data_IF_707330999272
#
_entry.id   IF_707330999272
#
_cell.length_a   1.000
_cell.length_b   1.000
_cell.length_c   1.000
_cell.angle_alpha   90.00
_cell.angle_beta   90.00
_cell.angle_gamma   90.00
#
_symmetry.space_group_name_H-M   'P 1'
#
loop_
_entity.id
_entity.type
_entity.pdbx_description
1 polymer ?
#
# COMPACT_ATOMS: atom_id res chain seq x y z
N UNK A 1 9.67 -6.20 26.11
CA UNK A 1 9.56 -7.68 25.32
C UNK A 1 10.15 -7.10 23.91
N UNK A 2 11.45 -7.64 23.08
CA UNK A 2 12.01 -7.17 22.05
C UNK A 2 12.03 -7.33 20.69
N UNK A 3 10.58 -8.37 20.51
CA UNK A 3 10.44 -9.23 19.57
C UNK A 3 10.21 -8.30 17.99
N UNK A 4 9.49 -7.07 18.33
CA UNK A 4 9.35 -6.39 17.29
C UNK A 4 10.27 -5.67 16.45
N UNK A 5 11.30 -5.37 17.16
CA UNK A 5 12.82 -5.28 16.91
C UNK A 5 13.13 -5.60 16.17
N UNK A 6 13.65 -7.46 17.18
CA UNK A 6 13.80 -8.21 16.13
C UNK A 6 13.32 -8.75 15.03
N UNK A 7 12.33 -8.48 14.63
CA UNK A 7 11.49 -8.94 13.96
C UNK A 7 12.00 -8.29 12.58
N UNK A 8 12.14 -6.43 12.75
CA UNK A 8 11.96 -5.75 11.79
C UNK A 8 13.89 -5.68 11.07
N UNK A 9 14.56 -5.82 12.53
CA UNK A 9 15.60 -5.98 11.64
C UNK A 9 15.78 -7.44 10.99
N UNK A 10 15.50 -8.63 11.45
CA UNK A 10 15.37 -9.90 10.43
C UNK A 10 14.68 -9.23 9.07
N UNK A 11 13.70 -8.45 8.72
CA UNK A 11 12.97 -8.18 7.81
C UNK A 11 14.00 -7.32 6.95
N UNK A 12 14.27 -6.22 7.18
CA UNK A 12 15.81 -5.36 6.83
C UNK A 12 16.51 -6.11 6.76
N UNK A 13 17.38 -6.64 7.25
CA UNK A 13 18.06 -7.54 6.56
C UNK A 13 17.77 -8.83 5.12
N UNK A 14 17.00 -9.14 4.89
CA UNK A 14 16.16 -9.79 3.78
C UNK A 14 16.36 -8.98 2.86
N UNK A 15 15.83 -7.77 2.71
CA UNK A 15 15.33 -7.24 1.50
C UNK A 15 16.90 -6.00 1.34
N UNK A 16 16.93 -5.93 -0.01
CA UNK A 16 17.41 -4.91 -0.49
C UNK A 16 16.87 -3.09 -0.24
N UNK A 17 18.02 -2.49 -0.17
CA UNK A 17 17.75 -0.95 0.17
C UNK A 17 17.01 -0.19 -0.52
N UNK A 18 16.36 -0.96 -1.55
CA UNK A 18 15.40 -0.24 -3.05
C UNK A 18 13.98 -0.55 -2.92
N UNK A 19 13.97 -1.63 -1.90
CA UNK A 19 12.73 -2.19 -1.58
C UNK A 19 12.18 -0.90 -0.29
N UNK A 20 11.02 -0.51 -0.04
CA UNK A 20 10.30 -0.26 0.74
C UNK A 20 9.70 -1.25 1.75
N UNK A 21 9.81 -0.88 3.07
CA UNK A 21 9.21 -1.83 3.94
C UNK A 21 7.64 -1.22 4.73
N UNK A 22 6.74 -1.42 4.31
CA UNK A 22 5.27 -1.16 4.72
C UNK A 22 5.08 -2.05 6.41
N UNK A 23 5.31 -1.61 7.43
CA UNK A 23 5.22 -2.07 8.72
C UNK A 23 3.45 -2.36 8.59
N UNK A 24 2.49 -3.29 8.70
CA UNK A 24 1.07 -3.29 8.56
C UNK A 24 1.02 -4.09 10.08
N UNK A 25 0.25 -2.53 10.61
CA UNK A 25 0.05 -1.93 12.10
C UNK A 25 -1.61 -2.84 12.38
N UNK A 26 -2.33 -2.51 11.28
CA UNK A 26 -3.66 -2.81 11.88
C UNK A 26 -3.99 -3.73 12.58
N UNK A 27 -4.98 -3.22 13.31
CA UNK A 27 -5.45 -4.22 15.09
C UNK A 27 -4.65 -4.00 16.09
N UNK A 28 -2.89 -3.34 16.11
CA UNK A 28 -2.06 -3.30 16.70
C UNK A 28 -2.12 -2.18 18.00
N UNK A 29 -2.14 -1.93 19.10
CA UNK A 29 -1.96 -1.21 20.14
C UNK A 29 -1.09 -0.06 19.42
N UNK A 30 -1.42 1.01 19.71
CA UNK A 30 0.08 2.12 19.75
C UNK A 30 1.05 2.16 19.93
N UNK A 31 1.60 1.21 21.60
CA UNK A 31 2.83 0.82 21.65
C UNK A 31 3.60 -0.07 21.31
N UNK A 32 2.54 -0.71 20.36
CA UNK A 32 3.62 -1.73 19.88
C UNK A 32 4.24 -1.13 18.24
N UNK A 33 3.51 0.09 17.93
CA UNK A 33 3.83 0.67 16.64
C UNK A 33 5.40 1.98 17.54
N UNK A 34 4.98 2.52 18.57
CA UNK A 34 6.33 2.89 19.43
C UNK A 34 6.78 2.01 18.95
N UNK A 35 7.11 1.01 19.52
CA UNK A 35 8.34 0.09 19.67
C UNK A 35 8.75 -0.24 18.50
N UNK A 36 7.74 -0.27 16.98
CA UNK A 36 8.71 -0.14 16.14
C UNK A 36 8.90 0.88 15.49
N UNK A 37 8.45 1.94 15.95
CA UNK A 37 9.39 3.60 15.75
C UNK A 37 10.59 3.75 16.59
N UNK A 38 10.35 2.96 17.38
CA UNK A 38 11.80 3.50 18.08
C UNK A 38 12.96 2.31 17.70
N UNK A 39 12.57 1.47 17.06
CA UNK A 39 13.15 0.49 15.99
C UNK A 39 13.65 0.75 14.59
N UNK A 40 13.69 2.00 14.27
CA UNK A 40 13.59 2.89 13.06
C UNK A 40 12.76 2.92 11.99
N UNK A 41 11.58 2.17 12.21
CA UNK A 41 10.53 2.07 11.29
C UNK A 41 9.72 3.41 11.08
N UNK A 42 9.82 3.47 9.99
CA UNK A 42 8.70 5.03 9.89
C UNK A 42 7.84 5.04 8.55
N UNK A 43 7.58 3.54 7.99
CA UNK A 43 6.08 3.81 7.12
C UNK A 43 5.57 3.16 7.56
N UNK A 44 4.18 3.05 8.03
CA UNK A 44 3.18 2.42 8.51
C UNK A 44 1.89 2.35 7.49
N UNK A 45 0.98 0.95 7.69
CA UNK A 45 0.12 0.68 7.12
C UNK A 45 -1.07 0.63 7.69
N UNK A 46 -1.73 0.99 7.55
CA UNK A 46 -3.61 0.44 7.83
C UNK A 46 -4.55 0.23 6.88
N UNK A 47 -6.14 0.00 7.63
CA UNK A 47 -6.57 -0.80 6.57
C UNK A 47 -8.18 0.24 6.63
N UNK A 48 -8.17 0.61 7.70
CA UNK A 48 -9.27 1.60 8.17
C UNK A 48 -9.04 2.62 9.11
N UNK A 49 -9.33 4.32 8.03
CA UNK A 49 -8.86 5.32 8.33
C UNK A 49 -9.14 5.73 9.72
N UNK A 50 -10.47 5.62 10.36
CA UNK A 50 -10.22 5.90 11.89
C UNK A 50 -9.70 5.53 12.98
N UNK A 51 -9.12 3.87 12.45
CA UNK A 51 -7.39 3.50 12.91
C UNK A 51 -5.94 4.09 12.78
N UNK A 52 -6.13 4.66 11.77
CA UNK A 52 -5.11 5.36 11.17
C UNK A 52 -5.13 6.86 11.69
N UNK A 53 -6.33 7.60 11.73
CA UNK A 53 -6.57 8.70 12.77
C UNK A 53 -5.79 8.89 13.90
N UNK A 54 -6.61 7.45 14.89
CA UNK A 54 -6.28 7.75 16.07
C UNK A 54 -4.45 7.41 16.68
N UNK A 55 -3.97 6.51 15.40
CA UNK A 55 -2.72 6.52 15.88
C UNK A 55 -1.54 7.82 15.20
N UNK A 56 -1.88 8.41 14.02
CA UNK A 56 -1.61 9.94 13.84
C UNK A 56 -1.76 10.58 15.24
N UNK A 57 -2.31 11.08 15.82
CA UNK A 57 -2.67 11.58 16.62
C UNK A 57 -1.87 11.39 17.64
N UNK A 58 -1.61 10.25 18.19
CA UNK A 58 -1.02 9.51 19.17
C UNK A 58 0.24 9.32 19.42
N UNK A 59 0.88 9.38 17.81
CA UNK A 59 2.55 8.93 17.53
C UNK A 59 3.22 10.16 16.75
N UNK A 60 4.64 10.05 16.34
CA UNK A 60 5.35 11.25 15.83
C UNK A 60 4.80 11.16 14.54
N UNK A 61 5.03 12.55 14.28
CA UNK A 61 4.44 13.00 13.31
C UNK A 61 5.33 12.69 12.13
N UNK A 62 6.82 12.38 12.13
CA UNK A 62 7.44 11.99 10.83
C UNK A 62 7.10 10.82 10.54
N UNK A 63 6.51 10.17 11.08
CA UNK A 63 5.82 8.57 10.36
C UNK A 63 4.57 8.87 9.22
N UNK A 64 4.94 7.94 7.92
CA UNK A 64 4.51 7.48 6.86
C UNK A 64 3.45 6.98 7.09
N UNK A 65 2.14 7.66 6.81
CA UNK A 65 1.45 6.65 7.00
C UNK A 65 0.60 6.27 5.59
N UNK A 66 0.71 4.81 5.35
CA UNK A 66 -0.20 4.56 4.21
C UNK A 66 -1.43 3.96 4.63
N UNK A 67 -2.39 4.29 3.60
CA UNK A 67 -3.73 3.72 3.25
C UNK A 67 -3.86 2.66 2.44
N UNK A 68 -3.78 1.00 3.07
CA UNK A 68 -3.25 0.26 2.23
C UNK A 68 -4.86 -0.98 2.27
N UNK A 69 -6.03 -0.40 2.87
CA UNK A 69 -7.41 -1.49 2.95
C UNK A 69 -7.89 -0.22 1.84
N UNK A 70 -9.56 -1.38 1.56
CA UNK A 70 -10.36 -0.30 0.50
C UNK A 70 -10.63 0.56 1.09
N UNK A 71 -10.85 1.55 0.06
CA UNK A 71 -10.94 2.89 0.25
C UNK A 71 -12.44 3.29 0.37
N UNK A 72 -13.25 3.56 1.05
CA UNK A 72 -14.84 4.59 0.96
C UNK A 72 -14.54 5.87 0.67
N UNK A 73 -14.87 6.11 -0.59
CA UNK A 73 -14.93 7.57 -0.77
C UNK A 73 -14.97 8.75 0.54
N UNK A 74 -16.34 8.59 1.16
CA UNK A 74 -16.71 9.64 1.98
C UNK A 74 -15.72 9.76 2.94
N UNK A 75 -14.53 8.89 3.57
CA UNK A 75 -14.18 8.88 4.36
C UNK A 75 -12.50 9.78 3.96
N UNK A 76 -12.22 9.62 3.14
CA UNK A 76 -10.88 10.60 2.05
C UNK A 76 -10.83 11.50 3.31
N UNK A 77 -11.89 12.37 3.25
CA UNK A 77 -11.03 13.54 4.02
C UNK A 77 -10.83 13.77 5.41
N UNK A 78 -10.89 12.20 6.02
CA UNK A 78 -10.31 12.60 7.83
C UNK A 78 -8.66 11.97 7.53
N UNK A 79 -8.55 11.81 6.43
CA UNK A 79 -6.76 11.33 5.98
C UNK A 79 -5.87 12.18 5.04
N UNK A 80 -6.79 13.17 4.44
CA UNK A 80 -6.22 13.87 3.24
C UNK A 80 -5.08 14.59 4.34
N UNK A 81 -5.05 15.24 5.27
CA UNK A 81 -3.61 16.66 5.97
C UNK A 81 -2.59 15.42 5.69
N UNK A 82 -2.54 14.07 5.67
CA UNK A 82 -1.82 13.55 6.70
C UNK A 82 -1.04 12.20 6.08
N UNK A 83 -1.96 11.87 5.25
CA UNK A 83 -1.80 10.46 4.50
C UNK A 83 -0.84 10.44 3.58
N UNK A 84 0.45 9.78 3.38
CA UNK A 84 1.69 9.98 2.20
C UNK A 84 1.30 9.10 0.82
N UNK A 85 0.61 7.94 1.21
CA UNK A 85 0.41 7.46 -0.10
C UNK A 85 -0.86 6.09 0.09
N UNK A 86 -2.11 6.14 -0.54
CA UNK A 86 -3.28 5.43 -0.72
C UNK A 86 -2.72 4.37 -1.60
N UNK A 87 -2.64 3.22 -1.48
CA UNK A 87 -2.74 1.77 -2.24
C UNK A 87 -3.93 1.22 -2.49
N UNK A 88 -5.66 1.62 -2.26
CA UNK A 88 -6.30 0.96 -2.89
C UNK A 88 -7.06 1.86 -3.60
N UNK A 89 -6.79 2.42 -4.40
CA UNK A 89 -7.87 3.03 -5.08
C UNK A 89 -8.16 1.94 -6.75
N UNK A 90 -9.72 2.49 -6.46
CA UNK A 90 -10.24 1.26 -7.20
C UNK A 90 -11.37 1.72 -8.30
N UNK A 91 -11.21 3.37 -8.40
CA UNK A 91 -11.90 3.72 -9.30
C UNK A 91 -11.83 5.19 -9.53
N UNK A 92 -12.23 5.63 -10.40
CA UNK A 92 -11.96 6.92 -10.86
C UNK A 92 -12.66 8.16 -10.30
N UNK A 93 -13.84 7.53 -9.54
CA UNK A 93 -14.91 8.06 -8.77
C UNK A 93 -13.51 8.35 -7.33
N UNK A 94 -12.65 7.35 -7.04
CA UNK A 94 -12.07 7.58 -5.72
C UNK A 94 -10.90 8.39 -5.86
N UNK A 95 -10.73 8.57 -7.35
CA UNK A 95 -9.87 9.22 -7.59
C UNK A 95 -9.50 10.89 -7.10
N UNK A 96 -10.83 11.45 -8.03
CA UNK A 96 -11.63 12.27 -7.92
C UNK A 96 -11.77 13.12 -6.63
N UNK A 97 -12.01 11.68 -5.75
CA UNK A 97 -12.92 12.43 -4.31
C UNK A 97 -11.00 12.93 -3.47
N UNK A 98 -9.98 12.28 -4.01
CA UNK A 98 -8.58 12.10 -3.31
C UNK A 98 -8.15 14.01 -3.56
N UNK A 99 -8.61 13.87 -4.83
CA UNK A 99 -7.93 15.04 -5.55
C UNK A 99 -8.43 16.51 -4.60
N UNK A 100 -10.20 16.14 -4.90
CA UNK A 100 -10.77 17.23 -3.95
C UNK A 100 -10.39 17.44 -2.81
N UNK A 101 -10.53 16.78 -1.73
CA UNK A 101 -9.88 16.37 -0.33
C UNK A 101 -8.30 16.82 -0.18
N UNK A 102 -7.42 16.49 -0.76
CA UNK A 102 -6.01 16.89 -1.31
C UNK A 102 -5.82 18.23 -1.37
N UNK A 103 -6.65 19.14 -2.20
CA UNK A 103 -6.57 20.50 -3.08
C UNK A 103 -7.37 21.32 -1.41
N UNK A 104 -7.98 21.14 -0.82
CA UNK A 104 -8.57 21.69 0.61
C UNK A 104 -7.15 21.80 1.37
N UNK A 105 -5.93 20.68 0.98
CA UNK A 105 -4.92 20.91 2.23
C UNK A 105 -3.69 21.56 1.67
N UNK A 106 -3.64 22.18 0.49
CA UNK A 106 -2.60 22.55 -0.60
C UNK A 106 -1.76 21.10 -0.82
N UNK A 107 -2.21 19.82 -1.10
CA UNK A 107 -1.50 18.53 -0.81
C UNK A 107 -1.89 18.44 -2.52
N UNK A 108 -0.20 17.24 -2.96
CA UNK A 108 -0.69 16.34 -3.58
C UNK A 108 -0.36 15.26 -2.88
N UNK A 109 -1.36 14.37 -3.05
CA UNK A 109 -1.49 12.87 -2.09
C UNK A 109 -0.78 11.97 -3.40
N UNK A 110 0.08 10.97 -3.14
CA UNK A 110 0.33 10.05 -3.95
C UNK A 110 -0.89 8.73 -3.85
N UNK A 111 -1.00 7.95 -5.00
CA UNK A 111 -1.96 7.34 -4.92
C UNK A 111 -1.20 6.17 -6.00
N UNK A 112 -1.94 4.65 -5.21
CA UNK A 112 -1.58 3.60 -6.29
C UNK A 112 -2.83 2.86 -6.71
N UNK A 113 -2.79 2.59 -8.17
CA UNK A 113 -3.92 1.77 -8.50
C UNK A 113 -4.17 0.21 -8.29
N UNK A 114 -5.31 0.14 -7.89
CA UNK A 114 -5.21 -1.58 -7.20
C UNK A 114 -5.61 -2.42 -8.26
N UNK A 115 -4.76 -3.17 -8.58
CA UNK A 115 -4.80 -4.26 -9.65
C UNK A 115 -5.43 -5.59 -9.07
N UNK A 116 -6.45 -5.84 -9.56
CA UNK A 116 -7.24 -7.67 -9.50
C UNK A 116 -6.04 -8.26 -10.26
N UNK A 117 -5.29 -9.18 -9.57
CA UNK A 117 -4.54 -10.28 -10.07
C UNK A 117 -4.56 -11.62 -9.16
N UNK A 118 -5.22 -11.52 -8.42
CA UNK A 118 -5.73 -12.82 -8.15
C UNK A 118 -7.07 -13.55 -8.70
N UNK A 119 -6.77 -14.61 -9.19
CA UNK A 119 -7.99 -15.55 -9.41
C UNK A 119 -9.43 -15.87 -9.01
N UNK A 120 -9.20 -15.35 -7.80
CA UNK A 120 -10.35 -14.83 -6.47
C UNK A 120 -11.30 -14.05 -7.18
N UNK A 121 -12.25 -14.10 -7.53
CA UNK A 121 -13.23 -12.82 -7.93
C UNK A 121 -13.75 -11.66 -6.65
N UNK A 122 -13.09 -12.67 -5.35
CA UNK A 122 -13.83 -11.97 -4.03
C UNK A 122 -12.87 -10.61 -3.53
N UNK A 123 -11.55 -10.66 -4.37
CA UNK A 123 -10.76 -9.77 -4.02
C UNK A 123 -10.85 -8.52 -4.58
N UNK A 124 -10.65 -7.13 -3.95
CA UNK A 124 -11.13 -6.17 -4.65
C UNK A 124 -9.40 -5.64 -5.96
N UNK A 125 -9.82 -4.66 -6.15
CA UNK A 125 -8.85 -4.40 -7.82
C UNK A 125 -9.98 -4.18 -8.55
N UNK A 126 -8.90 -3.59 -9.91
CA UNK A 126 -9.67 -3.24 -10.97
C UNK A 126 -9.10 -4.15 -12.35
N UNK A 127 -9.80 -4.80 -12.96
CA UNK A 127 -8.85 -5.75 -14.45
C UNK A 127 -7.90 -4.48 -14.90
N UNK A 128 -6.85 -5.36 -15.67
CA UNK A 128 -6.19 -4.83 -16.36
C UNK A 128 -6.12 -3.59 -17.34
N UNK A 129 -7.52 -3.70 -17.92
CA UNK A 129 -8.03 -2.72 -19.14
C UNK A 129 -8.72 -1.55 -18.31
N UNK A 130 -9.38 -1.71 -16.80
CA UNK A 130 -9.95 -0.84 -16.44
C UNK A 130 -8.98 -0.01 -15.88
N UNK A 131 -8.01 -0.18 -15.32
CA UNK A 131 -6.29 0.63 -15.31
C UNK A 131 -6.08 1.62 -15.94
N UNK A 132 -5.61 0.43 -17.26
CA UNK A 132 -5.33 1.09 -18.49
C UNK A 132 -6.12 2.33 -19.02
N UNK A 133 -7.71 2.25 -18.90
CA UNK A 133 -8.34 3.24 -19.03
C UNK A 133 -8.59 5.04 -18.30
N UNK A 134 -8.43 4.31 -16.99
CA UNK A 134 -8.50 5.66 -15.79
C UNK A 134 -6.80 6.05 -16.42
N UNK A 135 -5.54 5.55 -16.53
CA UNK A 135 -4.17 5.85 -17.28
C UNK A 135 -4.14 7.03 -18.51
N UNK A 136 -5.34 6.31 -19.23
CA UNK A 136 -5.51 7.65 -20.56
C UNK A 136 -6.78 8.40 -20.30
N UNK A 137 -7.45 8.51 -19.68
CA UNK A 137 -8.60 9.74 -19.36
C UNK A 137 -7.68 10.87 -19.66
N UNK A 138 -9.05 11.48 -20.15
CA UNK A 138 -8.13 12.91 -20.32
C UNK A 138 -8.77 13.61 -18.98
N UNK A 139 -9.68 13.36 -18.34
CA UNK A 139 -10.05 14.08 -16.80
C UNK A 139 -9.05 13.93 -16.18
N UNK A 140 -8.17 13.02 -16.35
CA UNK A 140 -6.52 12.71 -15.31
C UNK A 140 -5.90 14.27 -15.08
N UNK A 141 -5.89 14.57 -16.33
CA UNK A 141 -5.47 15.70 -16.58
C UNK A 141 -5.84 17.10 -15.66
N UNK A 142 -6.92 16.66 -14.91
CA UNK A 142 -7.96 17.94 -14.17
C UNK A 142 -7.24 17.30 -12.97
N UNK A 143 -6.80 16.27 -12.13
CA UNK A 143 -6.46 16.16 -11.06
C UNK A 143 -5.20 16.17 -10.60
N UNK A 144 -5.14 17.54 -10.29
CA UNK A 144 -3.34 18.67 -10.00
C UNK A 144 -2.94 17.89 -8.66
N UNK A 145 -3.81 17.75 -7.65
CA UNK A 145 -3.72 17.42 -6.15
C UNK A 145 -3.45 16.07 -6.08
N UNK A 146 -3.53 15.38 -7.30
CA UNK A 146 -3.31 13.48 -6.76
C UNK A 146 -1.79 13.47 -8.11
N UNK A 147 -1.12 12.23 -7.02
CA UNK A 147 0.07 11.66 -8.07
C UNK A 147 -0.37 10.00 -8.43
N UNK A 148 -0.56 9.66 -9.30
CA UNK A 148 -0.51 8.27 -9.81
C UNK A 148 1.32 7.51 -9.71
N UNK A 149 1.22 6.97 -8.69
CA UNK A 149 2.85 6.75 -8.47
C UNK A 149 3.01 5.08 -8.70
N UNK A 150 1.84 4.46 -9.06
CA UNK A 150 2.29 2.82 -9.52
C UNK A 150 1.15 2.30 -9.19
N UNK A 151 1.33 1.29 -9.17
CA UNK A 151 0.20 -0.12 -9.03
C UNK A 151 0.57 -0.56 -7.64
N UNK A 152 -0.58 -1.56 -6.97
CA UNK A 152 -1.02 -2.35 -5.96
C UNK A 152 -1.58 -3.61 -6.49
N UNK A 153 -0.95 -5.22 -6.01
CA UNK A 153 -1.69 -6.40 -6.30
C UNK A 153 -1.28 -6.60 -4.95
N UNK A 154 -2.81 -8.29 -4.78
CA UNK A 154 -2.40 -8.54 -3.86
C UNK A 154 -2.58 -10.15 -4.49
N UNK A 155 -1.32 -11.13 -4.49
CA UNK A 155 -1.84 -12.11 -5.17
C UNK A 155 -3.39 -13.22 -4.52
N UNK A 156 -3.44 -14.14 -4.84
CA UNK A 156 -3.93 -15.54 -4.65
C UNK A 156 -3.67 -16.31 -3.43
N UNK A 157 -4.67 -16.49 -1.94
CA UNK A 157 -3.73 -16.65 -0.76
C UNK A 157 -3.62 -18.18 -0.93
N UNK A 158 -2.27 -18.96 -1.74
CA UNK A 158 -2.04 -19.90 -1.68
C UNK A 158 -0.24 -20.17 -1.07
N UNK A 159 -0.30 -21.31 -0.64
CA UNK A 159 1.35 -22.05 -0.67
C UNK A 159 1.96 -22.11 -1.96
N UNK A 160 1.27 -22.31 -3.14
CA UNK A 160 1.65 -22.58 -4.53
C UNK A 160 2.35 -21.20 -4.90
N UNK A 161 3.68 -21.20 -4.68
CA UNK A 161 4.96 -20.63 -5.68
C UNK A 161 4.53 -19.92 -6.61
N UNK A 162 4.47 -21.30 -7.95
CA UNK A 162 4.23 -21.04 -9.35
C UNK A 162 2.97 -19.81 -9.55
N UNK A 163 1.77 -20.50 -8.46
CA UNK A 163 0.93 -19.28 -8.85
C UNK A 163 1.43 -17.98 -8.68
N UNK A 164 1.87 -17.77 -7.38
CA UNK A 164 2.54 -16.13 -7.08
C UNK A 164 2.90 -15.60 -8.06
N UNK A 165 4.31 -16.51 -8.72
CA UNK A 165 5.03 -16.10 -9.52
C UNK A 165 4.31 -15.56 -10.64
N UNK A 166 3.21 -16.38 -11.02
CA UNK A 166 2.92 -15.91 -12.46
C UNK A 166 1.99 -14.74 -11.90
N UNK A 167 0.96 -14.51 -10.85
CA UNK A 167 0.40 -13.44 -10.82
C UNK A 167 1.33 -12.40 -10.27
N UNK A 168 2.06 -12.28 -9.83
CA UNK A 168 3.42 -10.95 -9.80
C UNK A 168 4.13 -10.45 -11.13
N UNK A 169 4.41 -11.72 -11.60
CA UNK A 169 5.20 -11.26 -13.15
C UNK A 169 4.56 -10.71 -14.23
N UNK A 170 2.65 -11.19 -13.93
CA UNK A 170 1.96 -10.24 -14.90
C UNK A 170 1.75 -8.84 -14.92
N UNK A 171 2.00 -8.88 -13.14
CA UNK A 171 1.20 -7.37 -12.66
C UNK A 171 3.26 -6.24 -12.98
N UNK A 172 4.29 -6.86 -12.80
CA UNK A 172 5.37 -6.56 -12.89
C UNK A 172 4.99 -6.23 -14.69
N UNK A 173 4.98 -7.04 -15.46
CA UNK A 173 5.17 -6.87 -16.96
C UNK A 173 4.06 -5.47 -17.11
N UNK A 174 3.18 -5.30 -16.83
CA UNK A 174 1.82 -4.10 -16.47
C UNK A 174 2.65 -2.83 -16.12
N UNK A 175 3.13 -3.27 -15.37
CA UNK A 175 3.85 -1.78 -14.92
C UNK A 175 5.00 -1.52 -15.83
N UNK A 176 5.37 -2.90 -16.42
CA UNK A 176 6.97 -1.91 -17.36
C UNK A 176 6.35 -1.57 -18.38
N UNK A 177 5.01 -2.21 -19.30
CA UNK A 177 4.68 -1.73 -20.28
C UNK A 177 4.07 -0.05 -20.20
N UNK A 178 3.67 0.05 -19.02
CA UNK A 178 2.94 1.66 -18.77
C UNK A 178 3.82 2.74 -17.79
N UNK A 179 5.20 2.49 -17.66
CA UNK A 179 6.07 3.24 -17.26
C UNK A 179 6.63 4.02 -18.00
N UNK A 180 7.08 3.64 -19.66
CA UNK A 180 7.21 4.72 -20.48
C UNK A 180 6.50 5.53 -20.73
N UNK A 181 5.50 6.11 -20.58
CA UNK A 181 4.15 6.60 -20.94
C UNK A 181 3.75 7.37 -20.17
N UNK A 182 3.97 6.43 -18.78
CA UNK A 182 3.42 7.44 -17.29
C UNK A 182 4.89 7.63 -16.17
N UNK A 183 6.14 8.20 -16.33
CA UNK A 183 6.96 8.01 -15.99
C UNK A 183 6.92 8.40 -14.10
N UNK A 184 6.01 8.89 -13.38
CA UNK A 184 5.44 8.76 -12.56
C UNK A 184 4.87 7.54 -11.24
N UNK A 185 5.16 6.66 -12.84
CA UNK A 185 5.01 5.16 -12.39
C UNK A 185 6.31 4.43 -11.85
N UNK A 186 6.31 4.57 -10.05
CA UNK A 186 7.78 3.98 -9.91
C UNK A 186 7.54 3.25 -8.78
N UNK A 187 6.34 2.75 -8.04
CA UNK A 187 6.02 1.96 -6.97
C UNK A 187 5.73 0.99 -7.54
N UNK A 188 5.66 -0.42 -7.52
CA UNK A 188 5.09 -1.47 -7.22
C UNK A 188 4.70 -2.33 -6.12
N UNK A 189 3.63 -1.94 -5.50
CA UNK A 189 3.44 -2.60 -3.76
C UNK A 189 2.56 -3.96 -4.11
N UNK A 190 3.49 -4.89 -4.28
CA UNK A 190 3.37 -6.24 -4.42
C UNK A 190 4.00 -7.41 -3.14
N UNK A 191 3.37 -8.18 -2.37
CA UNK A 191 4.02 -9.05 -1.51
C UNK A 191 3.80 -8.57 0.01
N UNK A 192 3.16 -9.75 0.57
CA UNK A 192 3.07 -9.55 2.07
C UNK A 192 3.94 -10.84 3.31
N UNK A 193 3.17 -10.84 4.51
CA UNK A 193 4.29 -11.70 5.26
C UNK A 193 4.44 -12.90 4.54
N UNK A 194 3.38 -13.57 3.83
CA UNK A 194 3.96 -14.90 3.12
C UNK A 194 4.65 -14.97 1.85
N UNK A 195 4.67 -13.90 1.29
CA UNK A 195 4.76 -14.35 -0.19
C UNK A 195 5.20 -12.86 -0.98
N UNK A 196 6.33 -12.24 0.38
CA UNK A 196 6.92 -11.33 -0.09
C UNK A 196 7.90 -11.32 -0.97
N UNK A 197 8.87 -12.28 -0.69
CA UNK A 197 10.32 -12.96 -1.20
C UNK A 197 9.49 -13.03 -2.29
N UNK A 198 8.85 -14.03 -3.09
CA UNK A 198 8.62 -13.96 -4.36
C UNK A 198 7.83 -12.80 -4.75
N UNK A 199 7.34 -11.91 -4.38
CA UNK A 199 7.08 -10.09 -4.81
C UNK A 199 8.08 -9.95 -5.29
N UNK A 200 9.26 -9.67 -4.28
CA UNK A 200 10.73 -9.27 -4.41
C UNK A 200 11.75 -9.71 -5.70
N UNK A 201 11.33 -11.06 -5.64
CA UNK A 201 11.99 -11.52 -6.94
C UNK A 201 11.25 -10.82 -8.35
N UNK A 202 10.27 -10.74 -7.87
CA UNK A 202 9.11 -10.24 -9.28
C UNK A 202 8.93 -8.80 -9.42
N UNK A 203 10.16 -8.16 -8.81
CA UNK A 203 10.43 -6.65 -8.99
C UNK A 203 9.51 -5.86 -8.07
N UNK A 204 9.07 -6.41 -7.62
CA UNK A 204 8.26 -5.36 -6.31
C UNK A 204 9.26 -4.74 -5.54
N UNK A 205 8.89 -3.02 -5.69
CA UNK A 205 9.65 -1.73 -4.62
C UNK A 205 9.07 -1.53 -3.69
N UNK A 206 8.01 -1.61 -3.53
CA UNK A 206 6.97 -2.07 -1.66
C UNK A 206 6.54 -3.49 -1.71
N UNK A 207 6.73 -4.05 0.08
CA UNK A 207 6.07 -5.06 0.48
C UNK A 207 5.45 -4.36 1.96
N UNK A 208 4.57 -5.46 2.39
CA UNK A 208 3.63 -4.66 2.82
C UNK A 208 3.61 -5.72 4.08
N UNK A 209 4.40 -5.71 5.13
CA UNK A 209 4.15 -7.00 6.28
C UNK A 209 3.52 -6.70 7.40
N UNK A 210 3.40 -7.70 8.11
CA UNK A 210 2.29 -7.55 9.76
C UNK A 210 2.77 -8.45 10.64
N UNK A 211 2.20 -9.87 10.30
CA UNK A 211 2.14 -10.79 11.33
C UNK A 211 3.66 -11.11 11.44
N UNK A 212 4.66 -11.28 10.32
CA UNK A 212 6.06 -11.23 10.80
C UNK A 212 6.81 -10.17 11.69
N UNK A 213 6.35 -9.09 11.48
CA UNK A 213 6.61 -7.95 12.43
C UNK A 213 6.06 -7.86 13.47
N UNK A 214 4.56 -7.80 14.01
CA UNK A 214 4.06 -7.69 15.08
C UNK A 214 3.04 -9.16 15.50
N UNK A 215 3.65 -9.80 15.14
CA UNK A 215 3.12 -11.80 15.42
C UNK A 215 1.49 -11.33 15.23
N UNK A 216 0.85 -12.66 15.19
CA UNK A 216 -0.33 -12.96 15.00
C UNK A 216 -1.38 -12.13 15.48
N UNK A 217 -2.43 -12.05 14.95
CA UNK A 217 -3.61 -11.37 15.65
C UNK A 217 -4.18 -11.98 16.67
N UNK A 218 -4.53 -10.85 17.81
CA UNK A 218 -5.01 -11.50 18.74
C UNK A 218 -6.39 -11.43 18.51
N UNK A 219 -7.53 -12.23 18.19
CA UNK A 219 -8.46 -12.06 18.46
C UNK A 219 -9.26 -12.37 19.26
N UNK A 220 -10.09 -11.04 20.39
CA UNK A 220 -10.35 -11.01 22.00
C UNK A 220 -11.67 -11.47 21.15
N UNK A 221 -11.96 -12.46 21.55
CA UNK A 221 -13.27 -13.24 21.52
C UNK A 221 -14.26 -12.81 22.31
#
# INVERSE_FOLDING_TARGET
MKYIKDNLEKINASISDDVVLVAVSKTKPIADLQEAYDAGQRVFGENKIQEMVAKYDALPKDIQWHMIGHLQSNKVKYMAHFVDLIHGVDSFKTLKEINKQAKKHDRIISCLLQVRIAKEETKFGLPYEEISTILHAEELKNLTNINIAGFMGMATFTSEETVLDEEFSLLKAFFDQNQPQHPNLKILSMGMSGDYKIGIRNGSTMIRVGSSIFGARNYIT
#
